data_IF_046702126807
#
_entry.id   IF_046702126807
#
_cell.length_a   1.000
_cell.length_b   1.000
_cell.length_c   1.000
_cell.angle_alpha   90.00
_cell.angle_beta   90.00
_cell.angle_gamma   90.00
#
_symmetry.space_group_name_H-M   'P 1'
#
loop_
_entity.id
_entity.type
_entity.pdbx_description
1 polymer ?
#
# COMPACT_ATOMS: atom_id res chain seq x y z
N UNK A 1 51.65 -7.34 -14.59
CA UNK A 1 50.61 -7.01 -15.27
C UNK A 1 49.83 -8.04 -14.57
N UNK A 2 50.37 -8.78 -13.44
CA UNK A 2 49.05 -9.46 -12.87
C UNK A 2 48.04 -8.78 -11.57
N UNK A 3 48.53 -7.67 -10.11
CA UNK A 3 48.35 -6.95 -9.06
C UNK A 3 47.32 -6.40 -9.85
N UNK A 4 46.90 -5.55 -10.82
CA UNK A 4 46.22 -4.78 -11.21
C UNK A 4 44.78 -5.51 -11.28
N UNK A 5 44.83 -6.65 -12.60
CA UNK A 5 43.78 -7.85 -12.20
C UNK A 5 43.54 -8.59 -10.95
N UNK A 6 43.89 -8.68 -9.86
CA UNK A 6 43.63 -8.90 -8.77
C UNK A 6 43.19 -8.00 -8.32
N UNK A 7 43.54 -6.41 -8.16
CA UNK A 7 42.60 -5.49 -7.56
C UNK A 7 41.33 -5.13 -8.07
N UNK A 8 41.05 -5.44 -9.23
CA UNK A 8 39.68 -5.16 -9.67
C UNK A 8 38.79 -5.77 -9.47
N UNK A 9 39.18 -7.50 -9.37
CA UNK A 9 38.44 -8.69 -9.03
C UNK A 9 38.33 -8.74 -7.29
N UNK A 10 39.23 -8.33 -6.50
CA UNK A 10 38.72 -7.54 -5.29
C UNK A 10 37.94 -6.95 -4.94
N UNK A 11 38.04 -5.54 -6.04
CA UNK A 11 37.23 -4.36 -5.65
C UNK A 11 35.60 -5.07 -6.32
N UNK A 12 35.45 -5.60 -7.64
CA UNK A 12 34.40 -6.19 -8.02
C UNK A 12 33.64 -7.60 -6.86
N UNK A 13 34.34 -7.97 -6.16
CA UNK A 13 33.94 -9.00 -5.41
C UNK A 13 33.69 -8.40 -3.89
N UNK A 14 34.08 -7.23 -3.72
CA UNK A 14 33.73 -6.38 -2.35
C UNK A 14 32.88 -5.77 -2.81
N UNK A 15 32.40 -5.17 -3.84
CA UNK A 15 30.85 -4.73 -4.50
C UNK A 15 29.91 -5.54 -3.97
N UNK A 16 29.72 -6.41 -5.07
CA UNK A 16 29.18 -7.84 -5.04
C UNK A 16 29.19 -8.05 -3.71
N UNK A 17 30.10 -8.65 -2.87
CA UNK A 17 29.17 -8.65 -1.13
C UNK A 17 28.95 -8.05 -0.79
N UNK A 18 29.42 -6.80 -0.56
CA UNK A 18 28.35 -5.89 -0.11
C UNK A 18 26.86 -5.27 -0.25
N UNK A 19 26.38 -5.39 -1.72
CA UNK A 19 25.21 -5.37 -2.35
C UNK A 19 24.86 -7.15 -1.65
N UNK A 20 25.39 -8.51 -1.40
CA UNK A 20 25.01 -9.58 -1.17
C UNK A 20 24.49 -9.38 0.18
N UNK A 21 25.12 -8.61 1.06
CA UNK A 21 25.00 -8.60 2.60
C UNK A 21 23.66 -7.60 2.97
N UNK A 22 23.93 -6.64 2.21
CA UNK A 22 22.67 -5.24 1.89
C UNK A 22 21.26 -6.34 1.66
N UNK A 23 21.33 -6.98 0.84
CA UNK A 23 20.44 -7.65 0.38
C UNK A 23 19.64 -8.80 1.67
N UNK A 24 20.49 -9.80 2.14
CA UNK A 24 20.31 -10.22 2.70
C UNK A 24 19.66 -9.51 4.59
N UNK A 25 20.31 -8.56 5.10
CA UNK A 25 19.86 -7.56 5.78
C UNK A 25 18.25 -7.59 5.57
N UNK A 26 18.33 -6.74 4.55
CA UNK A 26 16.96 -6.18 4.11
C UNK A 26 15.50 -7.35 3.98
N UNK A 27 15.79 -8.52 3.52
CA UNK A 27 15.47 -9.73 3.94
C UNK A 27 15.16 -9.93 5.37
N UNK A 28 16.03 -10.20 5.83
CA UNK A 28 16.10 -10.27 7.62
C UNK A 28 14.97 -9.45 8.14
N UNK A 29 15.00 -8.22 8.02
CA UNK A 29 14.16 -7.31 8.04
C UNK A 29 13.12 -7.22 8.35
N UNK A 30 12.22 -7.73 6.92
CA UNK A 30 11.29 -8.23 6.10
C UNK A 30 10.78 -9.32 6.74
N UNK A 31 11.36 -10.32 7.19
CA UNK A 31 11.06 -11.62 7.87
C UNK A 31 10.27 -11.10 9.01
N UNK A 32 11.50 -10.99 9.82
CA UNK A 32 10.84 -9.91 11.03
C UNK A 32 9.73 -9.26 11.34
N UNK A 33 9.41 -8.74 10.20
CA UNK A 33 8.11 -7.74 10.56
C UNK A 33 7.25 -8.46 10.10
N UNK A 34 7.44 -9.54 8.99
CA UNK A 34 5.86 -10.51 8.43
C UNK A 34 5.93 -11.53 9.46
N UNK A 35 7.03 -12.03 10.74
CA UNK A 35 6.80 -12.73 11.85
C UNK A 35 5.83 -11.85 12.99
N UNK A 36 6.31 -10.79 12.90
CA UNK A 36 5.59 -9.85 14.26
C UNK A 36 4.15 -9.62 13.73
N UNK A 37 3.53 -9.15 12.72
CA UNK A 37 2.26 -9.15 12.25
C UNK A 37 1.88 -10.05 12.00
N UNK A 38 2.30 -11.57 11.88
CA UNK A 38 1.37 -13.22 12.14
C UNK A 38 1.52 -13.39 13.85
N UNK A 39 2.55 -12.76 14.35
CA UNK A 39 2.09 -13.12 16.15
C UNK A 39 0.61 -12.24 16.07
N UNK A 40 0.81 -10.78 15.94
CA UNK A 40 -0.42 -10.00 16.32
C UNK A 40 -1.47 -10.33 15.36
N UNK A 41 -1.78 -11.11 14.74
CA UNK A 41 -2.69 -11.84 13.98
C UNK A 41 -3.26 -12.76 14.62
N UNK A 42 -2.30 -14.07 15.26
CA UNK A 42 -2.83 -14.84 16.05
C UNK A 42 -3.30 -14.43 17.82
N UNK A 43 -2.65 -13.38 18.16
CA UNK A 43 -3.06 -13.19 19.27
C UNK A 43 -4.27 -12.45 19.03
N UNK A 44 -5.21 -11.71 18.07
CA UNK A 44 -6.16 -10.94 17.54
C UNK A 44 -6.85 -12.03 17.78
N UNK A 45 -6.37 -13.14 16.83
CA UNK A 45 -8.10 -15.07 16.73
C UNK A 45 -7.81 -15.25 18.34
N UNK A 46 -6.83 -15.12 19.16
CA UNK A 46 -7.18 -16.06 20.66
C UNK A 46 -7.58 -14.76 21.23
N UNK A 47 -8.06 -13.58 21.35
CA UNK A 47 -8.98 -12.91 22.06
C UNK A 47 -10.20 -12.58 21.34
N UNK A 48 -10.22 -13.13 19.96
CA UNK A 48 -12.00 -12.85 19.22
C UNK A 48 -12.15 -14.75 20.37
N UNK A 49 -11.55 -15.86 20.04
CA UNK A 49 -12.16 -16.80 20.53
C UNK A 49 -12.06 -16.86 22.23
N UNK A 50 -11.45 -15.59 22.37
CA UNK A 50 -11.94 -15.31 23.95
C UNK A 50 -13.09 -15.07 24.29
N UNK A 51 -13.71 -13.99 23.33
CA UNK A 51 -15.07 -13.66 23.59
C UNK A 51 -16.00 -14.36 23.31
N UNK A 52 -15.71 -15.52 22.22
CA UNK A 52 -16.58 -16.42 21.39
C UNK A 52 -17.19 -17.09 23.06
N UNK A 53 -16.01 -17.72 23.46
CA UNK A 53 -16.31 -19.15 24.27
C UNK A 53 -16.75 -18.11 26.33
N UNK A 54 -16.36 -16.96 26.04
CA UNK A 54 -17.53 -15.87 27.33
C UNK A 54 -18.68 -15.99 26.82
N UNK A 55 -18.92 -16.01 25.61
CA UNK A 55 -20.38 -15.63 25.28
C UNK A 55 -21.13 -16.74 25.23
N UNK A 56 -20.41 -17.65 25.12
CA UNK A 56 -20.93 -19.41 24.86
C UNK A 56 -21.18 -19.66 26.47
N UNK A 57 -20.33 -19.10 27.44
CA UNK A 57 -20.86 -19.67 28.52
C UNK A 57 -21.98 -18.97 29.29
N UNK A 58 -22.13 -18.21 28.91
CA UNK A 58 -22.55 -16.83 30.02
C UNK A 58 -24.08 -17.38 28.93
N UNK A 59 -24.22 -17.73 27.99
CA UNK A 59 -25.47 -18.31 27.37
C UNK A 59 -25.57 -19.77 27.65
N UNK A 60 -24.74 -20.41 28.23
CA UNK A 60 -24.84 -21.81 29.03
C UNK A 60 -25.20 -21.57 30.17
N UNK A 61 -25.12 -20.31 31.15
CA UNK A 61 -25.90 -20.51 32.60
C UNK A 61 -26.67 -19.43 32.47
N UNK A 62 -27.19 -18.58 31.61
CA UNK A 62 -28.57 -18.17 31.42
C UNK A 62 -29.66 -19.43 30.81
N UNK A 63 -29.15 -20.30 30.18
CA UNK A 63 -30.25 -21.44 29.65
C UNK A 63 -30.12 -22.32 31.13
N UNK A 64 -29.24 -22.70 32.13
CA UNK A 64 -29.25 -23.52 32.63
C UNK A 64 -29.87 -23.00 34.25
N UNK A 65 -30.24 -21.90 34.31
CA UNK A 65 -30.54 -21.17 35.29
C UNK A 65 -31.98 -20.71 34.57
N UNK A 66 -32.52 -20.35 33.44
CA UNK A 66 -34.01 -20.46 33.29
C UNK A 66 -34.44 -21.64 33.14
N UNK A 67 -33.93 -23.08 32.84
CA UNK A 67 -34.05 -24.20 33.17
C UNK A 67 -34.34 -24.83 34.87
N UNK A 68 -33.78 -24.83 35.33
CA UNK A 68 -33.77 -25.08 36.80
C UNK A 68 -35.01 -24.11 37.60
N UNK A 69 -34.87 -22.79 37.14
CA UNK A 69 -36.66 -22.04 37.32
C UNK A 69 -37.46 -22.30 36.91
N UNK A 70 -37.59 -23.11 35.93
CA UNK A 70 -38.99 -23.59 35.15
C UNK A 70 -39.18 -25.42 35.80
N UNK A 71 -38.24 -25.94 36.74
CA UNK A 71 -38.59 -26.97 37.67
C UNK A 71 -38.54 -26.78 39.16
N UNK A 72 -38.26 -25.62 39.45
CA UNK A 72 -37.92 -25.76 40.95
C UNK A 72 -38.92 -24.51 41.52
N UNK A 73 -39.86 -24.52 42.43
CA UNK A 73 -40.12 -22.88 42.92
C UNK A 73 -39.53 -22.57 44.29
N UNK A 74 -38.23 -22.08 43.69
CA UNK A 74 -37.59 -21.29 44.65
C UNK A 74 -37.67 -19.44 44.59
N UNK A 75 -37.43 -19.16 45.78
CA UNK A 75 -37.37 -17.65 45.90
C UNK A 75 -36.85 -16.71 45.25
N UNK A 76 -37.03 -15.87 44.21
CA UNK A 76 -36.56 -14.93 43.08
C UNK A 76 -35.79 -14.42 43.30
N UNK A 77 -35.47 -13.90 44.46
CA UNK A 77 -34.53 -12.99 44.42
C UNK A 77 -32.54 -12.94 45.06
N UNK A 78 -32.39 -13.91 45.36
CA UNK A 78 -31.41 -14.32 45.11
C UNK A 78 -30.57 -15.00 43.62
N UNK A 79 -31.56 -15.30 42.62
CA UNK A 79 -30.97 -16.01 41.09
C UNK A 79 -30.97 -15.04 40.55
N UNK A 80 -31.80 -13.92 40.70
CA UNK A 80 -31.38 -12.72 39.60
C UNK A 80 -30.69 -11.95 39.99
N UNK A 81 -30.16 -11.89 41.07
CA UNK A 81 -28.64 -10.59 41.33
C UNK A 81 -27.64 -11.36 41.18
N UNK A 82 -27.59 -13.22 41.29
CA UNK A 82 -25.96 -13.62 40.55
C UNK A 82 -25.98 -14.09 39.40
N UNK A 83 -27.18 -13.10 38.04
CA UNK A 83 -27.06 -13.78 37.00
C UNK A 83 -27.06 -12.27 36.42
N UNK A 84 -27.38 -11.24 37.40
CA UNK A 84 -27.18 -9.49 37.25
C UNK A 84 -25.46 -9.63 37.35
N UNK A 85 -24.90 -10.05 38.23
CA UNK A 85 -23.41 -9.92 38.80
C UNK A 85 -22.81 -10.99 37.33
N UNK A 86 -23.09 -12.30 37.35
CA UNK A 86 -22.21 -12.34 35.97
C UNK A 86 -22.82 -12.11 34.89
N UNK A 87 -23.38 -11.38 34.67
CA UNK A 87 -23.79 -10.59 33.25
C UNK A 87 -22.88 -9.62 33.34
N UNK A 88 -23.00 -8.93 34.52
CA UNK A 88 -21.64 -7.30 34.36
C UNK A 88 -20.57 -7.85 34.62
N UNK A 89 -20.54 -8.97 35.20
CA UNK A 89 -18.81 -9.31 35.14
C UNK A 89 -18.14 -9.99 33.78
N UNK A 90 -18.79 -10.65 32.96
CA UNK A 90 -18.97 -11.20 32.11
C UNK A 90 -18.84 -9.37 30.84
N UNK A 91 -19.80 -8.54 30.63
CA UNK A 91 -20.09 -7.68 29.92
C UNK A 91 -18.57 -6.69 30.36
N UNK A 92 -17.99 -6.01 31.20
CA UNK A 92 -16.37 -5.63 31.62
C UNK A 92 -15.63 -6.67 31.20
N UNK A 93 -15.36 -7.97 30.90
CA UNK A 93 -14.23 -8.61 30.79
C UNK A 93 -14.61 -8.50 29.02
N UNK A 94 -15.50 -8.66 28.42
CA UNK A 94 -15.26 -8.54 26.87
C UNK A 94 -15.39 -7.15 26.50
N UNK A 95 -15.62 -6.13 27.24
CA UNK A 95 -15.16 -4.35 27.47
C UNK A 95 -13.67 -4.81 27.27
N UNK A 96 -12.58 -5.42 28.20
CA UNK A 96 -11.75 -5.59 28.42
C UNK A 96 -10.45 -6.28 26.98
N UNK A 97 -11.44 -7.18 26.76
CA UNK A 97 -10.72 -7.67 25.52
C UNK A 97 -11.17 -7.07 24.10
N UNK A 98 -12.52 -6.22 24.33
CA UNK A 98 -12.06 -5.57 22.70
C UNK A 98 -11.43 -4.16 22.87
N UNK A 99 -11.16 -4.15 23.92
CA UNK A 99 -10.22 -2.63 24.33
C UNK A 99 -8.23 -2.81 23.74
N UNK A 100 -8.52 -4.35 23.88
CA UNK A 100 -6.96 -5.03 23.82
C UNK A 100 -6.93 -5.11 22.62
N UNK A 101 -8.15 -5.66 21.97
CA UNK A 101 -8.24 -6.14 20.43
C UNK A 101 -8.01 -4.75 19.63
N UNK A 102 -8.65 -3.65 19.72
CA UNK A 102 -7.89 -2.32 19.14
C UNK A 102 -7.35 -1.68 19.73
N UNK A 103 -6.15 -1.68 20.53
CA UNK A 103 -4.76 -1.99 20.66
C UNK A 103 -4.15 -2.52 19.90
N UNK A 104 -4.29 -3.83 19.53
CA UNK A 104 -3.52 -4.99 18.61
C UNK A 104 -3.48 -4.32 17.03
N UNK A 105 -5.19 -4.04 16.84
CA UNK A 105 -5.48 -3.56 15.53
C UNK A 105 -4.51 -2.13 15.45
N UNK A 106 -4.40 -1.37 16.11
CA UNK A 106 -3.57 0.19 15.59
C UNK A 106 -2.41 -0.19 15.44
N UNK A 107 -1.58 -1.35 16.37
CA UNK A 107 -0.19 -1.32 16.15
C UNK A 107 0.00 -2.49 14.66
N UNK A 108 -0.82 -3.55 14.56
CA UNK A 108 -1.10 -3.90 12.76
C UNK A 108 -0.73 -2.68 11.68
N UNK A 109 -1.80 -1.58 12.44
CA UNK A 109 -2.00 -1.21 11.17
C UNK A 109 -0.82 -0.07 11.02
N UNK A 110 -0.09 0.33 12.08
CA UNK A 110 1.42 1.05 11.77
C UNK A 110 2.30 0.37 11.58
N UNK A 111 2.47 -1.03 11.61
CA UNK A 111 3.54 -1.70 11.29
C UNK A 111 3.29 -2.33 9.59
N UNK A 112 2.06 -1.95 8.94
CA UNK A 112 1.74 -2.25 8.02
C UNK A 112 2.17 -1.02 7.26
N UNK A 113 1.93 0.35 7.40
CA UNK A 113 2.24 1.45 6.95
C UNK A 113 3.81 1.77 7.49
N UNK A 114 4.46 1.25 7.87
CA UNK A 114 5.78 1.31 8.05
C UNK A 114 6.10 0.52 6.82
N UNK A 115 6.39 -0.81 6.95
CA UNK A 115 6.28 -1.61 5.69
C UNK A 115 5.83 -1.26 4.28
N UNK A 116 4.91 -0.95 4.37
CA UNK A 116 4.46 -0.34 2.85
C UNK A 116 5.28 0.93 2.22
N UNK A 117 5.66 1.75 3.14
CA UNK A 117 7.00 2.52 3.35
C UNK A 117 8.10 2.43 2.37
N UNK A 118 8.88 0.76 3.36
CA UNK A 118 10.00 0.19 3.37
C UNK A 118 9.66 -0.07 1.71
N UNK A 119 8.82 -1.38 1.77
CA UNK A 119 8.52 -1.48 -0.10
C UNK A 119 8.87 -0.78 -1.11
N UNK A 120 8.04 0.70 -1.20
CA UNK A 120 8.06 1.61 -1.48
C UNK A 120 9.18 2.52 -1.96
N UNK A 121 10.35 2.36 -0.80
CA UNK A 121 11.85 3.06 -0.94
C UNK A 121 12.74 1.85 -1.75
N UNK A 122 12.52 0.39 -1.20
CA UNK A 122 13.11 -0.87 -2.24
C UNK A 122 12.99 -0.80 -3.80
N UNK A 123 11.45 -0.55 -3.89
CA UNK A 123 10.92 -0.19 -5.53
C UNK A 123 11.48 0.65 -6.07
N UNK A 124 12.05 1.64 -5.25
CA UNK A 124 11.98 3.37 -5.98
C UNK A 124 13.61 2.68 -6.18
N UNK A 125 14.18 2.18 -5.53
CA UNK A 125 16.11 2.14 -5.90
C UNK A 125 16.20 1.08 -6.72
N UNK A 126 15.82 0.26 -6.80
CA UNK A 126 15.59 -1.39 -7.51
C UNK A 126 15.45 -0.55 -9.18
N UNK A 127 14.03 0.35 -9.28
CA UNK A 127 14.06 1.08 -10.46
C UNK A 127 14.98 2.06 -10.68
N UNK A 128 15.33 2.80 -10.05
CA UNK A 128 16.69 3.96 -9.89
C UNK A 128 17.94 2.50 -10.43
N UNK A 129 18.21 1.84 -9.93
CA UNK A 129 19.82 1.01 -9.79
C UNK A 129 19.54 0.37 -11.79
N UNK A 130 18.45 -0.10 -11.85
CA UNK A 130 18.07 -0.99 -13.09
C UNK A 130 17.78 0.34 -14.28
N UNK A 131 17.73 1.53 -14.31
CA UNK A 131 17.07 2.75 -15.26
C UNK A 131 16.46 2.19 -15.50
N UNK A 132 14.94 1.77 -15.07
CA UNK A 132 13.23 1.76 -14.39
C UNK A 132 12.85 3.11 -14.33
N UNK A 133 11.82 3.16 -14.84
CA UNK A 133 11.09 3.72 -13.92
C UNK A 133 9.31 3.86 -13.87
N UNK A 134 8.73 4.55 -13.08
CA UNK A 134 6.95 4.59 -12.93
C UNK A 134 6.94 6.24 -14.15
N UNK A 135 6.37 6.19 -14.94
CA UNK A 135 5.88 7.81 -15.26
C UNK A 135 4.63 7.27 -15.27
N UNK A 136 3.72 8.76 -14.57
CA UNK A 136 2.47 9.08 -14.82
C UNK A 136 1.78 10.09 -16.00
N UNK A 137 1.24 9.56 -17.09
CA UNK A 137 1.09 10.61 -18.48
C UNK A 137 -0.41 10.76 -18.26
N UNK A 138 -0.83 12.22 -18.25
CA UNK A 138 -1.84 12.34 -18.83
C UNK A 138 -2.09 12.62 -19.99
N UNK A 139 -2.86 11.66 -20.94
CA UNK A 139 -3.74 11.65 -21.91
C UNK A 139 -4.73 13.10 -22.21
N UNK A 140 -3.49 14.05 -23.30
CA UNK A 140 -4.08 15.03 -23.54
C UNK A 140 -4.87 15.06 -24.70
N UNK A 141 -5.83 16.04 -25.16
CA UNK A 141 -6.69 16.26 -25.99
C UNK A 141 -6.42 16.08 -27.49
N UNK A 142 -5.83 15.52 -28.45
CA UNK A 142 -5.19 15.62 -29.48
C UNK A 142 -4.10 14.57 -29.48
N UNK A 143 -3.70 14.09 -28.84
CA UNK A 143 -2.55 13.11 -28.80
C UNK A 143 -2.62 12.30 -29.43
N UNK A 144 -1.59 11.56 -29.68
CA UNK A 144 -1.71 10.07 -30.89
C UNK A 144 -2.18 9.03 -29.80
N UNK A 145 -1.89 8.95 -28.64
CA UNK A 145 -3.00 7.99 -28.02
C UNK A 145 -4.58 8.10 -27.55
N UNK A 146 -4.40 9.35 -27.96
CA UNK A 146 -6.17 9.21 -27.65
C UNK A 146 -7.38 8.93 -28.42
N UNK A 147 -8.26 8.10 -28.07
CA UNK A 147 -9.24 7.32 -28.99
C UNK A 147 -8.41 5.61 -29.36
N UNK A 148 -7.32 5.83 -29.49
CA UNK A 148 -6.49 4.48 -29.40
C UNK A 148 -6.72 3.42 -28.08
N UNK A 149 -7.00 2.48 -29.01
CA UNK A 149 -6.58 0.91 -28.07
C UNK A 149 -5.37 0.64 -27.22
N UNK A 150 -5.58 0.15 -26.02
CA UNK A 150 -4.27 -0.06 -25.43
C UNK A 150 -3.37 -1.40 -26.29
N UNK A 151 -3.77 -2.09 -27.12
CA UNK A 151 -2.80 -2.49 -28.22
C UNK A 151 -2.52 -1.90 -29.18
N UNK A 152 -3.09 -0.61 -29.53
CA UNK A 152 -2.26 0.45 -30.00
C UNK A 152 -0.66 1.35 -29.71
N UNK A 153 -0.26 0.35 -29.12
CA UNK A 153 0.64 0.96 -27.82
C UNK A 153 1.95 0.41 -28.74
N UNK A 154 2.94 1.54 -29.05
CA UNK A 154 4.40 1.26 -29.53
C UNK A 154 4.89 0.07 -29.15
N UNK A 155 4.75 -0.78 -30.46
CA UNK A 155 5.41 -2.25 -29.87
C UNK A 155 6.78 -2.40 -29.44
N UNK A 156 7.37 -1.16 -29.79
CA UNK A 156 9.18 -1.18 -29.52
C UNK A 156 9.49 -0.86 -28.18
N UNK A 157 8.67 -0.82 -27.30
CA UNK A 157 8.65 -0.48 -25.81
C UNK A 157 8.50 -1.98 -25.01
N UNK A 158 9.81 -2.03 -23.93
CA UNK A 158 9.31 -2.89 -23.03
C UNK A 158 8.66 -2.30 -21.46
N UNK A 159 8.38 -1.10 -22.16
CA UNK A 159 7.55 -0.37 -20.91
C UNK A 159 5.72 -1.10 -21.36
N UNK A 160 5.41 -1.21 -20.48
CA UNK A 160 3.96 -1.63 -20.04
C UNK A 160 2.68 -0.97 -19.59
N UNK A 161 1.44 -0.92 -19.66
CA UNK A 161 0.71 -0.18 -18.84
C UNK A 161 0.56 -0.76 -17.63
N UNK A 162 0.51 -0.31 -16.82
CA UNK A 162 0.32 -1.15 -15.29
C UNK A 162 -1.25 -0.79 -14.88
N UNK A 163 -1.53 0.63 -15.28
CA UNK A 163 -3.02 0.61 -14.97
C UNK A 163 -3.38 2.40 -15.59
N UNK A 164 -4.64 2.71 -15.97
CA UNK A 164 -4.94 3.85 -16.12
C UNK A 164 -6.48 3.95 -15.51
N UNK A 165 -6.23 5.07 -14.83
CA UNK A 165 -7.12 6.11 -14.17
C UNK A 165 -7.45 7.29 -15.19
N UNK A 166 -9.15 6.28 -14.75
CA UNK A 166 -9.95 7.85 -15.26
C UNK A 166 -11.11 8.46 -14.10
N UNK A 167 -10.91 9.26 -13.69
CA UNK A 167 -11.45 10.26 -12.70
C UNK A 167 -11.26 9.03 -11.44
N UNK A 168 -12.17 8.71 -10.46
CA UNK A 168 -11.86 8.21 -9.09
C UNK A 168 -11.54 6.59 -9.47
N UNK A 169 -11.86 6.15 -11.13
CA UNK A 169 -11.95 5.00 -11.18
C UNK A 169 -10.72 4.08 -11.70
N UNK A 170 -9.57 3.47 -11.37
CA UNK A 170 -9.24 1.95 -11.59
C UNK A 170 -9.07 1.44 -12.55
N UNK A 171 -8.54 1.65 -13.73
CA UNK A 171 -9.15 0.50 -14.85
C UNK A 171 -7.81 -0.68 -15.13
N UNK A 172 -8.38 -1.77 -15.21
CA UNK A 172 -6.64 -2.87 -15.62
C UNK A 172 -6.95 -2.61 -17.10
N UNK A 173 -5.27 -2.60 -17.70
CA UNK A 173 -4.82 -2.44 -18.79
C UNK A 173 -5.20 -3.78 -19.63
N UNK A 174 -6.56 -3.74 -20.10
CA UNK A 174 -6.82 -4.87 -21.00
C UNK A 174 -6.74 -4.42 -22.54
N UNK A 175 -6.51 -5.20 -23.68
CA UNK A 175 -6.11 -5.05 -25.14
C UNK A 175 -7.10 -3.96 -26.17
N UNK A 176 -8.42 -3.86 -25.31
CA UNK A 176 -9.36 -3.10 -26.09
C UNK A 176 -9.31 -2.01 -25.48
N UNK A 177 -8.88 -1.57 -24.15
CA UNK A 177 -9.01 -0.50 -23.96
C UNK A 177 -8.87 0.66 -24.34
N UNK A 178 -9.54 1.65 -24.28
CA UNK A 178 -9.63 2.67 -24.92
C UNK A 178 -9.22 3.95 -24.20
N UNK A 179 -7.84 4.73 -24.19
CA UNK A 179 -7.24 5.98 -24.20
C UNK A 179 -8.59 6.93 -24.35
N UNK A 180 -8.51 7.81 -23.49
CA UNK A 180 -9.65 9.21 -23.60
C UNK A 180 -8.84 10.69 -23.11
N UNK A 181 -9.27 11.22 -23.76
CA UNK A 181 -8.77 12.44 -22.73
C UNK A 181 -8.84 12.95 -21.44
N UNK A 182 -8.02 13.19 -20.79
CA UNK A 182 -8.10 13.36 -19.58
C UNK A 182 -7.86 11.92 -18.50
N UNK A 183 -7.64 11.07 -19.15
CA UNK A 183 -7.28 9.66 -18.27
C UNK A 183 -5.48 9.99 -18.24
N UNK A 184 -5.19 9.19 -16.39
CA UNK A 184 -3.63 9.23 -16.71
C UNK A 184 -2.96 7.70 -16.31
N UNK A 185 -2.65 7.53 -17.47
CA UNK A 185 -1.84 6.47 -17.39
C UNK A 185 -0.60 5.75 -16.67
N UNK A 186 -0.41 4.38 -16.32
CA UNK A 186 0.58 4.54 -15.10
C UNK A 186 1.60 3.77 -15.78
N UNK A 187 2.87 4.04 -16.54
CA UNK A 187 3.55 3.03 -17.32
C UNK A 187 4.84 2.42 -16.40
N UNK A 188 5.18 1.58 -16.47
CA UNK A 188 6.53 1.01 -16.13
C UNK A 188 7.10 0.10 -17.33
N UNK A 189 8.85 0.98 -17.20
CA UNK A 189 9.78 -0.01 -18.15
C UNK A 189 10.85 0.85 -17.63
N UNK A 190 11.79 0.67 -18.74
CA UNK A 190 13.09 1.54 -18.79
C UNK A 190 12.70 3.19 -19.38
N UNK A 191 13.61 3.45 -18.46
CA UNK A 191 13.46 5.30 -18.60
C UNK A 191 13.61 5.70 -20.16
N UNK A 192 14.92 5.80 -20.93
CA UNK A 192 14.42 5.79 -22.34
C UNK A 192 13.37 5.50 -23.26
N UNK A 193 12.50 4.45 -22.73
CA UNK A 193 11.31 3.87 -23.50
C UNK A 193 10.19 5.19 -22.90
N UNK A 194 10.08 5.06 -21.64
CA UNK A 194 9.13 5.62 -21.01
C UNK A 194 9.31 7.40 -21.67
N UNK A 195 10.30 8.02 -21.48
CA UNK A 195 11.07 9.36 -22.29
C UNK A 195 10.28 9.38 -23.68
N UNK A 196 10.04 7.94 -24.50
CA UNK A 196 9.80 8.03 -26.02
C UNK A 196 7.93 8.39 -25.86
N UNK A 197 7.40 7.59 -24.91
CA UNK A 197 6.08 7.23 -24.50
C UNK A 197 5.07 8.63 -23.95
N UNK A 198 6.12 9.57 -23.47
CA UNK A 198 5.81 10.38 -23.27
C UNK A 198 5.17 11.34 -24.40
N UNK A 199 5.82 11.52 -25.50
CA UNK A 199 5.17 12.64 -26.63
C UNK A 199 4.09 11.52 -27.18
N UNK A 200 3.51 10.56 -27.03
CA UNK A 200 2.86 9.76 -27.82
C UNK A 200 1.35 10.31 -26.94
N UNK A 201 1.27 10.26 -25.95
CA UNK A 201 0.43 10.76 -24.56
C UNK A 201 0.31 12.11 -24.56
N UNK A 202 1.10 12.62 -24.21
CA UNK A 202 1.10 14.61 -24.38
C UNK A 202 1.24 15.11 -25.53
N UNK A 203 1.45 14.46 -27.22
CA UNK A 203 1.80 15.73 -27.78
C UNK A 203 2.95 16.32 -28.11
N UNK A 204 3.41 16.28 -26.53
CA UNK A 204 4.89 17.50 -26.50
C UNK A 204 5.84 16.42 -26.96
N UNK A 205 7.22 17.06 -27.73
CA UNK A 205 8.18 16.45 -28.04
C UNK A 205 9.02 16.78 -26.65
N UNK A 206 9.59 15.41 -26.09
CA UNK A 206 10.45 15.15 -25.45
C UNK A 206 11.52 16.43 -24.99
N UNK A 207 10.67 17.20 -23.96
CA UNK A 207 11.96 18.54 -23.07
C UNK A 207 12.66 17.42 -22.33
N UNK A 208 13.75 17.46 -23.02
CA UNK A 208 15.02 17.28 -21.74
C UNK A 208 14.94 17.66 -20.76
N UNK A 209 14.98 17.83 -19.37
CA UNK A 209 14.85 18.59 -18.17
C UNK A 209 16.35 18.74 -18.13
N UNK A 210 16.72 20.31 -18.88
CA UNK A 210 17.87 20.97 -18.55
C UNK A 210 18.30 20.89 -17.24
N UNK A 211 19.10 20.56 -17.01
CA UNK A 211 19.95 20.55 -15.24
C UNK A 211 19.39 22.10 -14.81
N UNK A 212 19.29 22.23 -13.45
CA UNK A 212 19.22 23.20 -13.11
C UNK A 212 20.52 24.27 -13.41
N UNK A 213 20.48 25.85 -14.14
CA UNK A 213 20.99 26.59 -13.49
C UNK A 213 19.96 28.24 -14.35
N UNK A 214 19.70 29.10 -13.78
CA UNK A 214 19.51 30.15 -13.95
C UNK A 214 19.14 30.57 -15.92
N UNK A 215 17.78 31.27 -15.66
CA UNK A 215 17.45 32.74 -15.36
C UNK A 215 16.09 33.46 -15.78
N UNK A 216 16.08 34.27 -14.63
CA UNK A 216 15.39 35.74 -15.13
C UNK A 216 13.77 35.43 -14.97
N UNK A 217 12.77 35.63 -14.27
CA UNK A 217 12.75 37.05 -13.64
C UNK A 217 12.11 38.13 -14.53
N UNK A 218 11.02 38.32 -14.52
CA UNK A 218 10.01 39.12 -15.35
C UNK A 218 9.07 39.37 -16.70
N UNK A 219 7.77 39.76 -16.56
CA UNK A 219 7.31 40.87 -16.21
C UNK A 219 5.73 40.24 -16.01
N UNK A 220 5.01 40.44 -15.01
CA UNK A 220 3.77 41.38 -14.85
C UNK A 220 3.41 42.57 -15.31
N UNK A 221 2.99 42.60 -16.26
CA UNK A 221 2.25 44.03 -16.78
C UNK A 221 0.24 43.99 -16.78
N UNK A 222 0.44 44.19 -15.58
CA UNK A 222 -1.16 45.06 -15.30
C UNK A 222 -1.85 45.98 -16.26
N UNK A 223 -2.22 45.87 -16.66
CA UNK A 223 -3.03 47.16 -17.71
C UNK A 223 -4.44 47.27 -17.06
N UNK A 224 -4.53 48.27 -16.33
CA UNK A 224 -5.72 48.59 -15.74
C UNK A 224 -5.49 50.34 -16.20
N UNK A 225 -6.36 50.87 -17.03
CA UNK A 225 -7.03 52.29 -16.43
C UNK A 225 -7.87 52.58 -17.39
N UNK A 226 -9.56 53.40 -17.71
CA UNK A 226 -9.93 53.35 -18.54
C UNK A 226 -9.76 54.83 -19.06
N UNK A 227 -10.99 55.64 -18.87
CA UNK A 227 -11.20 56.57 -20.45
C UNK A 227 -11.11 58.08 -20.36
N UNK A 228 -10.80 58.74 -21.58
CA UNK A 228 -11.16 59.81 -21.77
C UNK A 228 -11.81 59.93 -22.93
#
# INVERSE_FOLDING_TARGET
MTFELLGRVHKELSITGHAFYETILSLSELVNRKVQIIRLHWQASTLLEQIDDVTAKVGQQIVAQVSDRLQDQSPPASVVGAIDQTLADAISRVQELKHALIGVDAEIRELKIETAQQDLLSLQRDLALRSGGIERLTVVRGAAAAGQPLSALPRSSSAYVATVLRGPFLLAPTSDLQFRPGDIVVLIGAQRELDQLVSWFTGQRSLRTCGALLCRRSSFRCHRTRPG
#
